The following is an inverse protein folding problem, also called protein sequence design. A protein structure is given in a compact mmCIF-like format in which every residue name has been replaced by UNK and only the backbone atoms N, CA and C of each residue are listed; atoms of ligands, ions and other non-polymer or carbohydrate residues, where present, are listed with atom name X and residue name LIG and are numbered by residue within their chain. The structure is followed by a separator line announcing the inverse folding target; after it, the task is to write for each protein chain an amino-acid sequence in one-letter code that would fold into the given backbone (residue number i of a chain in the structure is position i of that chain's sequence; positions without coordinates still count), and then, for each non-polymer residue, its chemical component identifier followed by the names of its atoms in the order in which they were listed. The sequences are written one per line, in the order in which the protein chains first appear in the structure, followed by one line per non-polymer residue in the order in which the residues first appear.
data_IF_361503477620
#
_entry.id   IF_361503477620
#
_cell.length_a   1.000
_cell.length_b   1.000
_cell.length_c   1.000
_cell.angle_alpha   90.00
_cell.angle_beta   90.00
_cell.angle_gamma   90.00
#
_symmetry.space_group_name_H-M   'P 1'
#
loop_
_entity.id
_entity.type
_entity.pdbx_description
1 polymer ?
#
# COMPACT_ATOMS: atom_id res chain seq x y z
N UNK A 1 3.85 0.03 8.34
CA UNK A 1 3.90 0.19 7.08
C UNK A 1 4.47 0.91 7.24
N UNK A 2 5.26 1.44 5.70
CA UNK A 2 5.80 2.48 5.21
C UNK A 2 4.89 2.90 3.81
N UNK A 3 4.40 4.07 3.91
CA UNK A 3 3.50 4.43 3.13
C UNK A 3 4.79 5.31 2.51
N UNK A 4 4.32 5.54 0.55
CA UNK A 4 4.53 6.99 0.07
C UNK A 4 3.77 7.95 0.15
N UNK A 5 4.47 8.91 0.36
CA UNK A 5 4.13 10.24 0.89
C UNK A 5 4.19 10.92 1.92
N UNK A 6 3.74 12.34 2.43
CA UNK A 6 3.94 12.92 3.33
C UNK A 6 3.72 12.84 4.66
N UNK A 7 4.31 13.30 5.77
CA UNK A 7 3.43 13.24 6.81
C UNK A 7 2.48 13.64 7.14
N UNK A 8 1.96 14.61 6.52
CA UNK A 8 0.58 15.35 6.81
C UNK A 8 -0.70 14.48 6.16
N UNK A 9 -0.21 13.82 5.29
CA UNK A 9 -0.97 12.93 3.93
C UNK A 9 -1.27 11.59 4.68
N UNK A 10 -0.28 10.94 5.64
CA UNK A 10 -0.93 10.44 6.61
C UNK A 10 -1.56 10.68 7.40
N UNK A 11 -1.33 11.53 8.30
CA UNK A 11 -2.62 12.30 9.57
C UNK A 11 -3.79 12.35 8.67
N UNK A 12 -3.86 13.10 7.70
CA UNK A 12 -5.38 13.16 6.98
C UNK A 12 -5.88 11.94 6.76
N UNK A 13 -5.18 11.06 6.26
CA UNK A 13 -5.94 9.51 5.99
C UNK A 13 -6.44 8.30 7.37
N UNK A 14 -5.17 8.79 8.35
CA UNK A 14 -5.46 8.27 9.55
C UNK A 14 -6.85 8.91 10.95
N UNK A 15 -6.63 10.14 10.28
CA UNK A 15 -7.98 11.49 10.78
C UNK A 15 -9.42 10.65 9.88
N UNK A 16 -9.15 10.43 9.11
CA UNK A 16 -10.75 10.05 7.66
C UNK A 16 -10.45 8.53 7.94
N UNK A 17 -9.83 7.83 8.36
CA UNK A 17 -10.07 6.57 8.88
C UNK A 17 -10.61 6.11 9.98
N UNK A 18 -10.38 7.26 11.10
CA UNK A 18 -10.90 7.44 12.20
C UNK A 18 -9.60 5.51 13.30
N UNK A 19 -8.18 5.56 12.78
CA UNK A 19 -7.74 4.47 13.50
C UNK A 19 -7.69 5.28 14.87
N UNK A 20 -7.68 4.49 15.86
CA UNK A 20 -6.87 4.87 16.77
C UNK A 20 -5.45 4.68 17.20
N UNK A 21 -5.01 5.87 17.68
CA UNK A 21 -3.29 5.78 17.37
C UNK A 21 -2.63 5.08 16.31
N UNK A 22 -3.25 5.27 15.22
CA UNK A 22 -2.57 4.49 13.90
C UNK A 22 -1.65 5.31 13.19
N UNK A 23 -1.55 6.86 13.83
CA UNK A 23 -0.42 7.49 13.05
C UNK A 23 0.93 6.92 14.46
N UNK A 24 0.73 6.33 15.47
CA UNK A 24 2.43 5.04 16.13
C UNK A 24 2.84 4.03 15.02
N UNK A 25 1.87 4.05 13.92
CA UNK A 25 2.01 2.39 12.87
C UNK A 25 2.18 2.66 11.73
N UNK A 26 2.69 3.90 11.43
CA UNK A 26 2.21 4.45 9.79
C UNK A 26 3.56 5.03 9.68
N UNK A 27 4.83 4.60 8.76
CA UNK A 27 5.70 5.14 9.06
C UNK A 27 5.93 5.73 7.29
N UNK A 28 6.35 7.18 6.54
CA UNK A 28 6.17 7.62 5.20
C UNK A 28 7.36 7.96 4.96
N UNK A 29 7.75 7.57 3.52
CA UNK A 29 8.76 7.85 2.49
C UNK A 29 8.21 8.56 1.91
N UNK A 30 8.48 10.00 1.90
CA UNK A 30 8.33 10.97 1.21
C UNK A 30 9.47 11.18 0.02
N UNK A 31 10.46 10.34 0.17
CA UNK A 31 11.18 10.39 -1.42
C UNK A 31 11.97 9.50 -2.27
N UNK A 32 10.46 8.20 -1.47
CA UNK A 32 10.90 6.70 -2.17
C UNK A 32 12.03 6.11 -2.09
N UNK A 33 12.98 6.66 -0.77
CA UNK A 33 14.29 5.78 -0.69
C UNK A 33 13.91 4.46 -0.52
N UNK A 34 12.97 4.42 0.81
CA UNK A 34 12.71 3.14 0.96
C UNK A 34 12.55 1.68 -0.40
N UNK A 35 12.06 2.55 -1.17
CA UNK A 35 11.19 1.68 -2.22
C UNK A 35 12.47 1.59 -3.65
N UNK A 36 13.00 2.60 -3.65
CA UNK A 36 14.41 2.25 -4.70
C UNK A 36 15.26 1.26 -3.91
N UNK A 37 15.26 1.93 -2.65
CA UNK A 37 16.60 0.97 -1.74
C UNK A 37 16.30 -0.64 -1.85
N UNK A 38 15.17 -0.99 -1.81
CA UNK A 38 14.37 -2.26 -2.00
C UNK A 38 14.19 -2.91 -3.24
N UNK A 39 14.32 -2.02 -4.47
CA UNK A 39 14.37 -2.40 -6.27
C UNK A 39 13.15 -2.72 -5.97
N UNK A 40 11.79 -2.04 -5.73
CA UNK A 40 10.43 -2.23 -5.54
C UNK A 40 9.89 -2.35 -6.92
N UNK A 41 8.89 -2.92 -7.26
CA UNK A 41 8.80 -2.99 -8.60
C UNK A 41 7.56 -1.85 -9.07
N UNK A 42 7.70 -1.35 -10.17
CA UNK A 42 7.66 0.07 -10.71
C UNK A 42 6.27 -0.82 -11.73
N UNK A 43 5.45 -0.92 -11.46
CA UNK A 43 4.66 -1.51 -13.11
C UNK A 43 2.89 -1.30 -12.55
N UNK A 44 2.83 -1.25 -14.04
CA UNK A 44 1.65 -0.49 -14.67
C UNK A 44 0.90 -1.19 -15.79
N UNK A 45 2.11 -1.73 -16.44
CA UNK A 45 2.44 -1.96 -17.84
C UNK A 45 1.34 -3.26 -18.26
N UNK A 46 0.40 -3.78 -17.33
CA UNK A 46 -1.07 -4.63 -17.11
C UNK A 46 -2.22 -4.41 -16.77
N UNK A 47 -2.23 -3.51 -15.63
CA UNK A 47 -2.67 -3.23 -15.03
C UNK A 47 -3.89 -1.96 -15.53
N UNK A 48 -3.33 -0.95 -15.98
CA UNK A 48 -3.70 0.05 -16.44
C UNK A 48 -3.66 1.04 -17.78
N UNK A 49 -2.85 0.28 -18.65
CA UNK A 49 -2.97 -0.16 -19.71
C UNK A 49 -3.53 -0.80 -20.98
N UNK A 50 -4.20 -1.91 -20.34
CA UNK A 50 -5.39 -2.66 -20.85
C UNK A 50 -6.16 -1.93 -21.69
N UNK A 51 -6.50 -2.06 -22.54
CA UNK A 51 -7.74 -1.72 -23.82
C UNK A 51 -8.93 -2.16 -22.80
N UNK A 52 -8.99 -2.76 -21.92
CA UNK A 52 -9.78 -3.59 -20.58
C UNK A 52 -10.43 -2.36 -19.77
N UNK A 53 -9.49 -1.37 -19.85
CA UNK A 53 -9.85 -0.68 -18.24
C UNK A 53 -10.82 0.83 -19.12
N UNK A 54 -10.55 1.51 -20.44
CA UNK A 54 -11.64 2.37 -20.87
C UNK A 54 -12.67 1.07 -21.83
N UNK A 55 -13.28 -0.04 -21.69
CA UNK A 55 -13.83 -0.99 -22.17
C UNK A 55 -14.55 -0.96 -21.12
N UNK A 56 -14.49 -1.51 -19.91
CA UNK A 56 -15.12 -1.51 -18.72
C UNK A 56 -15.83 -0.27 -18.18
N UNK A 57 -14.86 0.52 -17.71
CA UNK A 57 -15.63 1.80 -17.56
C UNK A 57 -17.37 2.24 -18.65
N UNK A 58 -16.44 1.99 -20.08
CA UNK A 58 -17.61 2.22 -20.98
C UNK A 58 -18.81 1.00 -20.59
N UNK A 59 -18.54 -0.02 -20.35
CA UNK A 59 -19.51 -0.96 -20.19
C UNK A 59 -20.59 -0.46 -18.71
N UNK A 60 -20.04 -0.15 -17.72
CA UNK A 60 -20.24 0.42 -16.58
C UNK A 60 -21.07 2.00 -16.67
N UNK A 61 -20.81 2.45 -17.60
CA UNK A 61 -21.62 3.56 -17.81
C UNK A 61 -22.58 3.16 -18.92
N UNK A 62 -22.54 2.68 -19.37
CA UNK A 62 -23.83 2.27 -20.45
C UNK A 62 -24.73 1.19 -19.27
N UNK A 63 -24.78 0.81 -18.37
CA UNK A 63 -25.80 -0.10 -17.40
C UNK A 63 -26.26 1.03 -15.77
N UNK A 64 -27.50 0.74 -16.19
CA UNK A 64 -28.28 1.58 -15.41
C UNK A 64 -27.83 1.15 -13.93
N UNK A 65 -27.18 1.86 -13.10
CA UNK A 65 -26.52 2.02 -11.94
C UNK A 65 -25.30 1.48 -11.56
N UNK A 66 -24.68 1.58 -13.12
CA UNK A 66 -23.48 0.38 -13.34
C UNK A 66 -21.76 1.15 -12.58
N UNK A 67 -22.17 2.54 -12.05
CA UNK A 67 -21.76 3.35 -11.62
C UNK A 67 -21.71 3.74 -10.04
N UNK A 68 -22.74 3.53 -9.57
CA UNK A 68 -23.44 3.69 -8.03
C UNK A 68 -22.15 3.54 -7.06
N UNK A 69 -21.49 1.93 -6.90
CA UNK A 69 -20.89 1.36 -6.47
C UNK A 69 -19.33 2.42 -6.21
N UNK A 70 -19.12 2.26 -7.43
CA UNK A 70 -17.99 3.56 -7.18
C UNK A 70 -17.76 5.35 -6.99
N UNK A 71 -19.01 5.75 -6.96
CA UNK A 71 -19.32 6.68 -6.78
C UNK A 71 -19.28 6.83 -5.23
N UNK A 72 -20.14 5.89 -4.90
CA UNK A 72 -20.33 6.10 -3.26
C UNK A 72 -19.08 5.69 -2.64
N UNK A 73 -17.78 4.56 -3.39
CA UNK A 73 -16.39 4.56 -2.84
C UNK A 73 -15.96 5.54 -2.96
N UNK A 74 -15.88 6.66 -4.02
CA UNK A 74 -15.41 8.32 -4.68
C UNK A 74 -15.76 8.54 -3.19
N UNK A 75 -17.05 9.30 -2.85
CA UNK A 75 -17.41 9.66 -1.96
C UNK A 75 -17.17 9.15 -0.40
N UNK A 76 -16.74 8.19 -0.45
CA UNK A 76 -16.02 8.15 1.30
C UNK A 76 -14.41 8.48 0.98
N UNK A 77 -13.91 8.30 0.30
CA UNK A 77 -12.22 9.06 0.05
C UNK A 77 -12.39 10.33 0.24
N UNK A 78 -13.29 11.33 -0.16
CA UNK A 78 -12.89 12.75 -1.05
C UNK A 78 -12.12 13.16 0.56
N UNK A 79 -12.36 13.33 1.39
CA UNK A 79 -11.04 14.09 2.50
C UNK A 79 -9.79 13.29 2.73
N UNK A 80 -9.76 11.83 2.09
CA UNK A 80 -8.42 11.12 2.37
C UNK A 80 -7.77 11.20 1.47
N UNK A 81 -8.70 11.65 0.43
CA UNK A 81 -7.79 11.50 -1.84
C UNK A 81 -6.15 11.89 -1.50
N UNK A 82 -5.01 11.08 -1.53
CA UNK A 82 -3.73 11.83 -1.77
C UNK A 82 -3.61 11.34 -3.35
N UNK A 83 -3.34 13.11 -3.73
CA UNK A 83 -2.78 12.72 -5.63
C UNK A 83 -1.40 13.10 -5.50
N UNK A 84 -0.70 12.20 -5.59
CA UNK A 84 1.29 11.98 -5.26
C UNK A 84 1.74 13.32 -6.43
N UNK A 85 2.29 14.28 -6.10
CA UNK A 85 2.91 14.82 -7.26
C UNK A 85 4.06 14.44 -8.42
N UNK A 86 4.05 13.32 -7.98
CA UNK A 86 4.78 12.55 -9.69
C UNK A 86 4.15 11.26 -9.60
N UNK A 87 3.77 11.18 -11.24
CA UNK A 87 2.79 9.98 -11.87
C UNK A 87 3.32 8.76 -11.82
N UNK A 88 4.99 8.79 -11.61
CA UNK A 88 5.35 7.66 -10.78
C UNK A 88 5.37 6.86 -10.11
N UNK A 89 4.86 7.49 -9.20
CA UNK A 89 4.76 7.46 -7.46
C UNK A 89 2.97 6.73 -7.42
N UNK A 90 2.36 6.50 -8.65
CA UNK A 90 1.06 5.83 -8.62
C UNK A 90 1.19 4.56 -8.84
N UNK A 91 2.46 4.33 -9.73
CA UNK A 91 3.00 2.96 -10.06
C UNK A 91 3.91 1.90 -9.40
N UNK A 92 4.12 2.29 -7.96
CA UNK A 92 4.92 1.60 -7.04
C UNK A 92 3.80 0.67 -6.88
N UNK A 93 4.35 -0.58 -6.82
CA UNK A 93 3.81 -1.76 -6.03
C UNK A 93 4.33 -1.95 -4.89
N UNK A 94 3.83 -2.89 -3.86
CA UNK A 94 4.46 -2.62 -2.26
C UNK A 94 5.16 -4.02 -2.27
N UNK A 95 5.42 -4.04 -1.39
CA UNK A 95 6.29 -5.60 -0.59
C UNK A 95 6.01 -5.54 0.50
N UNK A 96 6.23 -6.88 1.39
CA UNK A 96 6.40 -6.90 2.75
C UNK A 96 7.89 -8.11 2.86
N UNK A 97 8.25 -7.62 4.45
CA UNK A 97 9.33 -7.94 4.58
C UNK A 97 9.72 -8.29 6.10
N UNK A 98 10.21 -8.98 6.70
CA UNK A 98 10.37 -9.31 8.24
C UNK A 98 11.92 -9.65 7.76
N UNK A 99 12.46 -8.71 8.84
CA UNK A 99 14.01 -8.96 9.13
C UNK A 99 14.58 -9.14 10.73
N UNK A 100 15.45 -10.00 11.08
CA UNK A 100 15.73 -10.04 12.46
C UNK A 100 17.27 -9.75 12.54
N UNK A 101 17.44 -7.99 12.75
CA UNK A 101 18.13 -7.44 12.37
C UNK A 101 19.17 -7.63 11.10
N UNK A 102 20.01 -7.83 11.12
CA UNK A 102 20.41 -7.63 9.15
C UNK A 102 20.22 -8.99 8.51
N UNK A 103 19.57 -9.60 9.09
CA UNK A 103 19.19 -11.09 8.23
C UNK A 103 17.68 -10.91 8.13
N UNK A 104 17.35 -11.29 6.47
CA UNK A 104 16.03 -11.16 5.91
C UNK A 104 15.49 -12.55 6.22
N UNK A 105 14.61 -12.52 7.17
CA UNK A 105 13.35 -13.83 7.38
C UNK A 105 12.31 -13.87 6.82
N UNK A 106 11.77 -13.16 5.61
CA UNK A 106 10.61 -13.35 4.36
C UNK A 106 11.26 -11.65 3.92
N UNK A 107 10.60 -12.27 2.36
CA UNK A 107 11.03 -11.07 1.65
C UNK A 107 9.78 -11.31 0.69
N UNK A 108 8.89 -10.68 0.41
CA UNK A 108 7.82 -10.38 -0.87
C UNK A 108 7.77 -9.51 -1.49
N UNK A 109 7.73 -9.72 -2.72
CA UNK A 109 7.22 -8.18 -3.44
C UNK A 109 6.34 -8.68 -4.58
N UNK A 110 5.27 -7.40 -4.46
CA UNK A 110 4.10 -7.70 -5.39
C UNK A 110 4.08 -7.70 -6.33
N UNK A 111 4.20 -8.39 -7.13
CA UNK A 111 4.40 -8.78 -8.59
C UNK A 111 3.01 -8.26 -9.51
N UNK A 112 1.86 -7.48 -9.02
CA UNK A 112 0.73 -6.91 -9.71
C UNK A 112 0.16 -6.49 -8.48
N UNK A 113 -0.42 -5.09 -8.42
CA UNK A 113 -1.66 -5.36 -7.76
C UNK A 113 -2.33 -5.66 -6.88
N UNK A 114 -2.68 -5.97 -6.04
CA UNK A 114 -3.65 -7.07 -5.03
C UNK A 114 -3.20 -8.35 -5.10
N UNK A 115 -1.61 -8.74 -5.11
CA UNK A 115 -0.66 -9.60 -5.05
C UNK A 115 0.19 -9.29 -4.30
N UNK A 116 -0.27 -9.46 -2.42
CA UNK A 116 0.10 -8.56 -1.31
C UNK A 116 0.59 -10.53 -0.80
N UNK A 117 1.46 -10.31 0.00
CA UNK A 117 1.95 -11.51 0.91
C UNK A 117 0.72 -11.92 2.12
N UNK A 118 0.60 -13.01 2.07
CA UNK A 118 -0.67 -13.90 3.51
C UNK A 118 -0.09 -13.02 4.36
N UNK A 119 -1.14 -12.37 5.23
CA UNK A 119 -1.41 -11.89 6.88
C UNK A 119 -1.27 -13.04 7.39
N UNK A 120 -1.39 -14.33 7.40
CA UNK A 120 -1.28 -15.33 8.09
C UNK A 120 -0.17 -16.30 8.44
N UNK A 121 1.07 -15.49 6.92
CA UNK A 121 2.06 -16.65 7.25
C UNK A 121 3.06 -15.37 7.60
N UNK A 122 2.61 -14.18 7.44
CA UNK A 122 3.87 -12.98 7.49
C UNK A 122 3.76 -12.59 9.16
N UNK A 123 2.71 -12.55 9.90
CA UNK A 123 2.46 -11.84 11.63
C UNK A 123 2.99 -12.81 12.22
N UNK A 124 2.68 -14.17 12.03
CA UNK A 124 3.76 -15.49 13.07
C UNK A 124 4.80 -15.24 13.17
N UNK A 125 5.42 -14.82 11.76
CA UNK A 125 6.93 -14.46 11.33
C UNK A 125 7.49 -12.89 12.37
N UNK A 126 6.75 -12.39 12.16
CA UNK A 126 7.40 -10.89 12.46
C UNK A 126 7.02 -11.09 13.75
N UNK A 127 6.10 -11.87 14.78
CA UNK A 127 5.69 -11.80 16.46
C UNK A 127 7.05 -12.40 16.56
N UNK A 128 8.00 -14.06 16.25
CA UNK A 128 8.87 -14.37 16.76
C UNK A 128 9.79 -13.56 16.58
N UNK A 129 10.47 -13.00 15.29
CA UNK A 129 11.48 -12.12 15.28
C UNK A 129 11.80 -11.01 16.32
N UNK A 130 10.58 -10.47 16.43
CA UNK A 130 10.07 -9.27 17.63
C UNK A 130 10.67 -10.19 19.23
N UNK A 131 9.97 -10.87 19.52
CA UNK A 131 9.96 -12.09 20.82
C UNK A 131 11.76 -12.30 20.82
N UNK A 132 12.68 -13.01 19.69
CA UNK A 132 13.78 -12.99 19.75
C UNK A 132 14.92 -12.31 20.09
N UNK A 133 14.44 -11.15 19.84
CA UNK A 133 15.20 -9.36 19.42
C UNK A 133 14.86 -9.29 21.03
N UNK A 134 13.96 -8.73 21.49
CA UNK A 134 13.40 -8.62 23.04
C UNK A 134 13.97 -9.41 23.93
N UNK A 135 14.40 -10.70 23.75
CA UNK A 135 15.36 -11.88 24.82
C UNK A 135 16.74 -11.81 24.47
N UNK A 136 17.20 -11.18 23.39
CA UNK A 136 18.66 -10.71 23.22
C UNK A 136 19.12 -9.89 23.98
N UNK A 137 18.25 -8.90 24.56
CA UNK A 137 18.48 -7.36 24.97
C UNK A 137 18.41 -7.28 26.55
N UNK A 138 17.93 -8.71 26.93
CA UNK A 138 17.58 -8.96 28.49
C UNK A 138 18.80 -9.70 29.07
#
# INVERSE_FOLDING_TARGET
MVSVGTPENCKKLIDHLGVPNGAKYLFVDPENSIYDALYLNRGVKETFFSVSTPFAFLDRFTKKDGTKDLLEVLLKWNKGLYIPPRLEQGLLQGGTFVFDGPKTLFAHYDESTAAHASLEEVIPLACNAVKKQELALN
#
